data_IF_269667425048
#
_entry.id   IF_269667425048
#
_cell.length_a   1.000
_cell.length_b   1.000
_cell.length_c   1.000
_cell.angle_alpha   90.00
_cell.angle_beta   90.00
_cell.angle_gamma   90.00
#
_symmetry.space_group_name_H-M   'P 1'
#
loop_
_entity.id
_entity.type
_entity.pdbx_description
1 polymer ?
#
# COMPACT_ATOMS: atom_id res chain seq x y z
N UNK A 1 -13.19 -9.34 5.52
CA UNK A 1 -11.81 -8.95 4.63
C UNK A 1 -13.05 -9.17 3.19
N UNK A 2 -13.42 -7.86 2.83
CA UNK A 2 -14.55 -7.82 1.35
C UNK A 2 -13.45 -8.49 0.56
N UNK A 3 -13.97 -9.03 -0.48
CA UNK A 3 -13.22 -9.74 -2.07
C UNK A 3 -12.45 -8.27 -2.63
N UNK A 4 -12.96 -7.34 -2.60
CA UNK A 4 -12.28 -6.05 -3.11
C UNK A 4 -11.03 -5.84 -1.98
N UNK A 5 -11.27 -6.30 -0.52
CA UNK A 5 -9.85 -5.80 0.30
C UNK A 5 -8.95 -6.97 -0.24
N UNK A 6 -9.75 -7.85 -0.48
CA UNK A 6 -8.48 -9.31 -0.59
C UNK A 6 -7.76 -8.85 -2.32
N UNK A 7 -8.14 -8.51 -2.62
CA UNK A 7 -7.65 -7.85 -4.54
C UNK A 7 -6.72 -6.84 -3.51
N UNK A 8 -7.16 -5.58 -3.16
CA UNK A 8 -6.55 -4.38 -3.09
C UNK A 8 -4.92 -5.12 -1.96
N UNK A 9 -4.75 -5.96 -1.08
CA UNK A 9 -4.32 -6.60 -0.31
C UNK A 9 -2.82 -7.39 -1.24
N UNK A 10 -3.80 -8.06 -2.27
CA UNK A 10 -2.80 -8.82 -3.32
C UNK A 10 -1.87 -8.00 -3.73
N UNK A 11 -2.87 -6.93 -4.71
CA UNK A 11 -2.31 -6.10 -5.67
C UNK A 11 -1.10 -4.99 -4.79
N UNK A 12 -1.25 -4.54 -3.63
CA UNK A 12 -0.12 -3.94 -2.48
C UNK A 12 1.04 -5.24 -2.90
N UNK A 13 1.17 -6.53 -2.15
CA UNK A 13 2.22 -7.31 -2.34
C UNK A 13 2.93 -7.95 -3.59
N UNK A 14 2.12 -8.27 -4.60
CA UNK A 14 2.44 -8.04 -6.41
C UNK A 14 3.33 -6.95 -6.48
N UNK A 15 2.79 -5.88 -6.71
CA UNK A 15 3.31 -4.94 -7.32
C UNK A 15 4.65 -4.29 -6.58
N UNK A 16 4.91 -4.71 -5.48
CA UNK A 16 5.94 -4.41 -4.28
C UNK A 16 7.29 -4.93 -4.93
N UNK A 17 6.67 -6.57 -4.84
CA UNK A 17 7.60 -7.15 -5.03
C UNK A 17 8.24 -7.33 -6.39
N UNK A 18 6.81 -6.62 -7.82
CA UNK A 18 7.54 -7.12 -8.76
C UNK A 18 8.20 -5.87 -9.42
N UNK A 19 8.32 -4.65 -8.29
CA UNK A 19 8.99 -3.20 -8.39
C UNK A 19 9.85 -2.91 -7.44
N UNK A 20 10.66 -4.52 -7.01
CA UNK A 20 11.82 -3.87 -5.73
C UNK A 20 13.19 -3.95 -6.39
N UNK A 21 13.79 -3.14 -6.28
CA UNK A 21 13.64 -1.89 -4.92
C UNK A 21 13.12 -1.15 -4.90
N UNK A 22 12.10 -0.59 -6.23
CA UNK A 22 11.48 0.11 -6.49
C UNK A 22 10.16 0.60 -5.28
N UNK A 23 9.17 1.39 -5.28
CA UNK A 23 8.34 2.01 -4.35
C UNK A 23 6.87 2.14 -5.22
N UNK A 24 5.91 1.71 -4.78
CA UNK A 24 4.84 1.95 -5.32
C UNK A 24 3.84 3.30 -4.35
N UNK A 25 2.81 3.48 -5.07
CA UNK A 25 1.64 4.58 -4.21
C UNK A 25 0.55 3.96 -3.74
N UNK A 26 -0.31 3.97 -2.89
CA UNK A 26 -1.50 3.16 -3.12
C UNK A 26 -2.17 3.63 -4.06
N UNK A 27 -2.80 4.47 -5.02
CA UNK A 27 -2.96 4.61 -6.52
C UNK A 27 -2.92 3.57 -7.56
N UNK A 28 -1.80 2.85 -7.15
CA UNK A 28 -1.31 2.73 -7.96
C UNK A 28 -2.20 0.88 -7.79
N UNK A 29 -1.86 -0.01 -6.39
CA UNK A 29 -2.64 -0.77 -5.92
C UNK A 29 -3.82 -0.38 -6.28
N UNK A 30 -4.47 0.35 -6.04
CA UNK A 30 -6.32 0.97 -6.33
C UNK A 30 -6.38 0.30 -7.79
N UNK A 31 -5.47 1.80 -8.29
CA UNK A 31 -6.17 1.14 -10.07
C UNK A 31 -6.05 0.11 -10.97
N UNK A 32 -4.56 -1.21 -10.05
CA UNK A 32 -4.73 -2.19 -10.39
C UNK A 32 -5.85 -3.20 -9.96
N UNK A 33 -6.92 -2.92 -8.95
CA UNK A 33 -8.08 -3.47 -8.88
C UNK A 33 -9.40 -2.97 -9.31
N UNK A 34 -9.44 -1.70 -9.48
CA UNK A 34 -10.35 -0.66 -10.21
C UNK A 34 -10.06 -0.01 -10.96
N UNK A 35 -9.76 0.20 -12.19
CA UNK A 35 -8.90 1.74 -13.06
C UNK A 35 -9.44 2.62 -12.91
N UNK A 36 -11.29 2.62 -12.79
CA UNK A 36 -12.12 3.23 -12.84
C UNK A 36 -12.70 4.46 -11.62
N UNK A 37 -12.94 2.98 -10.71
CA UNK A 37 -13.70 3.64 -9.38
C UNK A 37 -12.41 3.73 -8.55
N UNK A 38 -10.37 3.79 -8.76
CA UNK A 38 -10.04 3.86 -7.83
C UNK A 38 -9.75 4.81 -6.56
N UNK A 39 -10.17 5.98 -6.61
CA UNK A 39 -10.48 7.08 -5.87
C UNK A 39 -11.24 6.64 -4.58
N UNK A 40 -12.19 5.48 -4.62
CA UNK A 40 -13.07 5.02 -3.79
C UNK A 40 -12.58 3.99 -2.78
N UNK A 41 -11.40 3.07 -3.75
CA UNK A 41 -10.69 2.54 -3.13
C UNK A 41 -9.28 2.78 -1.96
N UNK A 42 -9.28 3.98 -2.39
CA UNK A 42 -8.12 5.03 -1.63
C UNK A 42 -7.75 4.64 -0.22
N UNK A 43 -9.10 4.73 0.90
CA UNK A 43 -8.71 4.73 2.30
C UNK A 43 -9.04 3.48 2.49
N UNK A 44 -9.32 2.07 1.69
CA UNK A 44 -9.10 0.84 2.24
C UNK A 44 -7.80 0.24 1.77
N UNK A 45 -7.21 0.67 0.85
CA UNK A 45 -5.89 0.67 0.35
C UNK A 45 -5.14 1.19 1.04
N UNK A 46 -4.67 2.39 2.27
CA UNK A 46 -4.38 2.75 3.07
C UNK A 46 -4.25 1.95 4.25
N UNK A 47 -5.43 1.54 4.42
CA UNK A 47 -5.52 0.96 5.38
C UNK A 47 -4.72 -0.53 5.57
N UNK A 48 -5.02 -1.43 4.45
CA UNK A 48 -4.26 -2.37 3.94
C UNK A 48 -2.91 -2.00 3.91
N UNK A 49 -2.12 -1.21 3.47
CA UNK A 49 -0.89 -1.23 3.74
C UNK A 49 -0.54 -0.69 4.88
N UNK A 50 -1.17 -0.08 6.01
CA UNK A 50 -1.04 -0.13 7.75
C UNK A 50 -0.80 -1.43 8.15
N UNK A 51 -1.56 -2.16 7.69
CA UNK A 51 -1.81 -3.91 8.14
C UNK A 51 -0.76 -4.23 7.90
N UNK A 52 0.02 -4.15 6.78
CA UNK A 52 0.94 -4.88 5.93
C UNK A 52 2.45 -4.49 6.28
N UNK A 53 2.51 -2.79 6.88
CA UNK A 53 3.74 -2.51 7.46
C UNK A 53 3.56 -3.07 9.09
N UNK A 54 2.52 -3.01 9.89
CA UNK A 54 2.59 -4.04 11.04
C UNK A 54 3.39 -5.04 10.82
N UNK A 55 2.29 -6.04 10.13
CA UNK A 55 3.21 -7.42 9.70
C UNK A 55 4.71 -7.71 9.18
N UNK A 56 4.89 -6.75 8.91
CA UNK A 56 6.20 -6.43 8.15
C UNK A 56 6.53 -7.22 6.76
N UNK A 57 5.70 -7.14 6.16
CA UNK A 57 5.14 -7.40 4.68
C UNK A 57 5.70 -5.89 3.79
N UNK A 58 5.40 -5.01 4.09
CA UNK A 58 5.82 -3.76 3.67
C UNK A 58 6.61 -2.71 4.62
N UNK A 59 7.25 -1.57 4.07
CA UNK A 59 7.27 -0.34 4.39
C UNK A 59 6.77 0.13 3.98
N UNK A 60 5.92 1.60 4.82
CA UNK A 60 5.63 2.66 4.16
C UNK A 60 6.70 4.18 4.52
N UNK A 61 7.05 4.25 3.32
CA UNK A 61 7.33 6.32 3.77
C UNK A 61 6.92 7.26 3.43
N UNK A 62 7.65 8.61 3.79
CA UNK A 62 6.89 9.68 3.33
C UNK A 62 7.83 10.71 3.25
N UNK A 63 8.19 11.13 2.56
CA UNK A 63 9.75 12.40 1.47
C UNK A 63 11.11 11.60 2.31
N UNK A 64 11.11 10.17 2.30
CA UNK A 64 11.86 9.04 2.46
C UNK A 64 11.87 8.46 3.69
N UNK A 65 11.15 9.25 4.71
CA UNK A 65 11.26 9.18 6.24
C UNK A 65 9.92 7.71 6.38
N UNK A 66 10.54 6.18 7.12
CA UNK A 66 9.58 5.58 7.87
C UNK A 66 8.35 6.06 8.59
N UNK A 67 7.69 5.65 7.91
CA UNK A 67 6.05 5.92 9.19
C UNK A 67 6.09 4.64 9.91
N UNK A 68 5.57 5.03 11.23
CA UNK A 68 4.58 4.37 11.82
C UNK A 68 3.57 4.20 11.39
N UNK A 69 2.99 2.91 11.45
CA UNK A 69 1.66 2.49 10.98
C UNK A 69 0.40 2.90 11.61
N UNK A 70 0.82 3.19 13.18
CA UNK A 70 -0.16 3.34 14.07
C UNK A 70 -0.40 5.14 14.27
N UNK A 71 0.61 5.65 13.57
CA UNK A 71 0.78 7.46 14.01
C UNK A 71 -0.82 7.60 12.77
N UNK A 72 -0.73 9.15 12.99
CA UNK A 72 -1.76 10.00 11.89
C UNK A 72 -0.39 10.47 11.23
N UNK A 73 -0.57 10.15 9.35
CA UNK A 73 0.10 11.12 8.79
C UNK A 73 -0.95 11.38 7.61
N UNK A 74 -0.88 12.39 6.86
CA UNK A 74 -1.23 12.50 5.49
C UNK A 74 -0.40 13.19 4.14
N UNK A 75 -1.41 13.21 3.48
CA UNK A 75 -0.72 13.39 2.06
C UNK A 75 -0.22 11.86 1.31
N UNK A 76 0.15 12.06 0.21
CA UNK A 76 1.35 11.46 -0.26
C UNK A 76 2.03 10.26 0.39
N UNK A 77 2.32 9.01 0.52
CA UNK A 77 2.78 8.30 0.50
C UNK A 77 3.46 7.34 -0.41
N UNK A 78 4.67 6.66 -0.06
CA UNK A 78 5.25 5.40 -0.87
C UNK A 78 5.46 3.92 -0.05
N UNK A 79 4.83 2.69 -0.74
CA UNK A 79 5.15 1.78 -0.28
C UNK A 79 6.03 0.56 -0.81
N UNK A 80 7.30 -0.10 -0.15
CA UNK A 80 7.74 -0.57 -0.68
C UNK A 80 7.85 -1.97 -0.48
N UNK A 81 8.22 -3.28 -0.08
CA UNK A 81 8.75 -4.72 0.52
C UNK A 81 9.25 -4.25 1.04
N UNK A 82 9.16 -5.02 2.58
CA UNK A 82 10.48 -5.35 3.28
C UNK A 82 11.32 -6.06 2.64
N UNK A 83 12.50 -5.61 3.20
CA UNK A 83 13.76 -6.09 3.04
C UNK A 83 13.20 -7.55 3.45
N UNK A 84 13.73 -9.12 3.09
CA UNK A 84 14.00 -10.10 3.85
C UNK A 84 15.18 -10.01 4.54
#
# INVERSE_FOLDING_TARGET
MSDVGRRLRSAILTLTAERAPRTICPSDAARAVDPDNWRELMDATRDLARELARSGDVVITQKGEELDPDAQWRGPIRIRRAGT
#
